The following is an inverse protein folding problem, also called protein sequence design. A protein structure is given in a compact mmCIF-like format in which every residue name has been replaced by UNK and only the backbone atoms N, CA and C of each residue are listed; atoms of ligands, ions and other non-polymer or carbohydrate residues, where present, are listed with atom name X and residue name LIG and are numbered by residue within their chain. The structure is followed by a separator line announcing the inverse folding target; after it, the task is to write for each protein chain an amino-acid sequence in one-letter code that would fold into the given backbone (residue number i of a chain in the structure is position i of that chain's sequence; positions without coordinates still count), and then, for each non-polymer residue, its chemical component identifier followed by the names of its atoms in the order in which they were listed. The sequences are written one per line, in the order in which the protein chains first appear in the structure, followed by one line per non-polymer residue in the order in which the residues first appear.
data_IF_539555523809
#
_entry.id   IF_539555523809
#
_cell.length_a   1.000
_cell.length_b   1.000
_cell.length_c   1.000
_cell.angle_alpha   90.00
_cell.angle_beta   90.00
_cell.angle_gamma   90.00
#
_symmetry.space_group_name_H-M   'P 1'
#
loop_
_entity.id
_entity.type
_entity.pdbx_description
1 polymer ?
#
# COMPACT_ATOMS: atom_id res chain seq x y z
N UNK A 1 16.07 -29.90 5.19
CA UNK A 1 16.08 -31.13 5.58
C UNK A 1 15.24 -30.88 7.08
N UNK A 2 15.36 -29.54 7.53
CA UNK A 2 15.02 -29.29 8.80
C UNK A 2 13.34 -28.80 8.58
N UNK A 3 12.90 -27.87 7.49
CA UNK A 3 11.62 -27.90 7.15
C UNK A 3 10.82 -29.23 6.50
N UNK A 4 11.53 -29.95 6.33
CA UNK A 4 10.58 -31.38 5.44
C UNK A 4 10.40 -32.49 6.84
N UNK A 5 11.19 -32.13 7.92
CA UNK A 5 11.00 -32.73 9.18
C UNK A 5 9.50 -31.95 9.67
N UNK A 6 9.69 -30.88 9.58
CA UNK A 6 8.52 -30.03 9.96
C UNK A 6 7.08 -31.09 9.55
N UNK A 7 6.79 -31.60 8.51
CA UNK A 7 6.05 -32.35 7.68
C UNK A 7 5.75 -34.12 8.59
N UNK A 8 7.23 -34.35 9.23
CA UNK A 8 7.61 -35.41 9.89
C UNK A 8 6.46 -35.86 11.14
N UNK A 9 6.72 -33.93 12.21
CA UNK A 9 6.99 -34.02 13.12
C UNK A 9 4.78 -33.47 13.81
N UNK A 10 4.62 -32.78 12.20
CA UNK A 10 3.36 -32.40 12.36
C UNK A 10 2.49 -33.46 11.83
N UNK A 11 3.17 -34.60 11.40
CA UNK A 11 2.09 -35.92 10.73
C UNK A 11 1.07 -35.30 10.11
N UNK A 12 1.80 -34.80 8.79
CA UNK A 12 1.05 -33.59 8.30
C UNK A 12 0.08 -34.38 6.79
N UNK A 13 -1.06 -34.35 6.12
CA UNK A 13 -1.51 -34.49 5.29
C UNK A 13 -1.61 -33.75 3.97
N UNK A 14 -1.37 -32.93 4.39
CA UNK A 14 -1.40 -31.76 3.16
C UNK A 14 -0.58 -30.26 3.74
N UNK A 15 0.20 -30.23 2.87
CA UNK A 15 1.33 -28.97 2.88
C UNK A 15 1.09 -27.80 2.06
N UNK A 16 0.37 -26.68 1.94
CA UNK A 16 0.50 -25.59 1.16
C UNK A 16 1.62 -25.07 0.95
N UNK A 17 2.30 -24.20 -0.30
CA UNK A 17 3.48 -23.43 -0.39
C UNK A 17 3.37 -23.07 -1.64
N UNK A 18 4.60 -21.91 -1.71
CA UNK A 18 4.52 -21.24 -3.38
C UNK A 18 5.15 -22.65 -4.38
N UNK A 19 4.89 -21.91 -5.63
CA UNK A 19 5.89 -22.68 -6.70
C UNK A 19 7.12 -22.38 -6.00
N UNK A 20 8.04 -21.78 -5.63
CA UNK A 20 9.00 -21.61 -5.47
C UNK A 20 9.35 -22.77 -4.06
N UNK A 21 8.88 -22.90 -3.44
CA UNK A 21 8.59 -24.03 -1.97
C UNK A 21 8.62 -25.63 -2.55
N UNK A 22 8.62 -25.67 -3.62
CA UNK A 22 7.74 -27.00 -4.10
C UNK A 22 9.34 -28.34 -3.49
N UNK A 23 10.18 -28.08 -4.20
CA UNK A 23 11.58 -28.76 -3.77
C UNK A 23 11.76 -29.23 -2.22
N UNK A 24 11.35 -28.40 -1.00
CA UNK A 24 10.99 -28.32 -0.19
C UNK A 24 10.09 -28.95 0.32
N UNK A 25 8.77 -28.91 0.07
CA UNK A 25 7.33 -29.67 0.22
C UNK A 25 7.85 -31.44 -0.64
N UNK A 26 8.09 -31.43 -1.29
CA UNK A 26 8.25 -32.85 -1.64
C UNK A 26 9.70 -33.72 -0.89
N UNK A 27 10.84 -33.03 -0.12
CA UNK A 27 11.49 -33.35 0.54
C UNK A 27 10.97 -33.86 1.98
N UNK A 28 9.64 -32.98 2.84
CA UNK A 28 9.08 -33.67 3.51
C UNK A 28 8.42 -35.01 3.18
N UNK A 29 7.57 -35.10 1.92
CA UNK A 29 7.17 -36.54 1.81
C UNK A 29 7.91 -37.50 1.65
N UNK A 30 9.74 -37.14 1.29
CA UNK A 30 10.50 -38.03 1.68
C UNK A 30 11.09 -38.72 3.03
N UNK A 31 10.94 -37.31 3.57
CA UNK A 31 10.97 -37.35 4.85
C UNK A 31 9.85 -38.58 5.87
N UNK A 32 8.94 -38.28 5.37
CA UNK A 32 7.77 -38.86 6.03
C UNK A 32 7.96 -40.64 5.86
N UNK A 33 7.76 -40.75 4.47
CA UNK A 33 8.07 -42.09 4.30
C UNK A 33 9.38 -43.10 4.62
N UNK A 34 10.45 -41.76 5.64
CA UNK A 34 11.14 -42.42 5.72
C UNK A 34 11.00 -43.06 7.38
N UNK A 35 10.34 -42.12 8.08
CA UNK A 35 10.02 -42.17 9.28
C UNK A 35 8.46 -43.18 9.40
N UNK A 36 8.55 -43.71 8.03
CA UNK A 36 6.92 -44.65 8.21
C UNK A 36 5.56 -44.04 8.10
N UNK A 37 5.73 -42.93 7.71
CA UNK A 37 4.39 -42.12 7.48
C UNK A 37 4.12 -42.24 6.36
N UNK A 38 2.33 -42.12 5.52
CA UNK A 38 1.66 -42.00 4.39
C UNK A 38 2.41 -40.32 4.26
N UNK A 39 2.99 -40.42 2.56
CA UNK A 39 3.44 -39.16 2.17
C UNK A 39 2.24 -37.80 2.01
N UNK A 40 2.50 -36.58 2.48
CA UNK A 40 1.67 -35.59 2.58
C UNK A 40 1.20 -35.25 1.13
N UNK A 41 0.28 -34.87 1.10
CA UNK A 41 -0.18 -33.95 0.07
C UNK A 41 0.26 -32.80 -0.76
N UNK A 42 1.13 -32.17 -1.41
CA UNK A 42 1.97 -31.09 -1.79
C UNK A 42 0.87 -30.02 -2.81
N UNK A 43 0.29 -29.11 -2.26
CA UNK A 43 -0.44 -27.97 -2.90
C UNK A 43 0.68 -26.57 -3.33
N UNK A 44 0.46 -26.60 -4.46
CA UNK A 44 1.90 -25.52 -4.74
C UNK A 44 0.88 -24.58 -5.51
N UNK A 45 0.87 -22.46 -4.85
CA UNK A 45 0.16 -21.89 -5.90
C UNK A 45 1.52 -20.88 -5.99
N UNK A 46 0.81 -20.48 -7.32
CA UNK A 46 1.56 -19.67 -8.09
C UNK A 46 2.12 -18.41 -7.25
N UNK A 47 3.66 -17.74 -6.97
CA UNK A 47 3.74 -16.14 -6.14
C UNK A 47 3.08 -15.13 -6.97
N UNK A 48 2.75 -14.65 -6.46
CA UNK A 48 2.07 -13.32 -6.57
C UNK A 48 2.49 -12.14 -6.20
N UNK A 49 3.04 -11.26 -7.64
CA UNK A 49 4.30 -10.17 -8.00
C UNK A 49 3.86 -9.18 -7.27
N UNK A 50 4.30 -8.14 -6.45
CA UNK A 50 4.44 -6.67 -5.91
C UNK A 50 4.23 -5.73 -6.56
N UNK A 51 3.49 -4.98 -5.97
CA UNK A 51 3.42 -3.48 -6.85
C UNK A 51 4.39 -3.02 -8.00
N UNK A 52 5.22 -3.18 -7.81
CA UNK A 52 6.47 -3.09 -8.61
C UNK A 52 6.25 -3.95 -9.97
N UNK A 53 5.56 -5.10 -10.25
CA UNK A 53 5.18 -6.02 -11.29
C UNK A 53 6.14 -6.89 -11.59
N UNK A 54 7.84 -7.08 -10.37
CA UNK A 54 8.71 -7.69 -10.51
C UNK A 54 9.41 -9.08 -9.41
N UNK A 55 9.26 -8.33 -8.54
CA UNK A 55 9.37 -9.06 -7.56
C UNK A 55 8.39 -9.29 -6.75
N UNK A 56 8.43 -11.11 -6.07
CA UNK A 56 7.51 -11.24 -5.27
C UNK A 56 7.08 -9.77 -4.56
N UNK A 57 5.93 -10.37 -3.76
CA UNK A 57 4.87 -9.47 -2.77
C UNK A 57 5.62 -9.69 -1.68
N UNK A 58 6.25 -8.52 -0.85
CA UNK A 58 6.80 -8.62 0.79
C UNK A 58 7.20 -7.12 1.02
N UNK A 59 6.78 -7.62 2.27
CA UNK A 59 6.56 -6.50 3.49
C UNK A 59 8.14 -5.56 3.59
N UNK A 60 8.86 -6.37 3.25
CA UNK A 60 10.45 -5.95 3.38
C UNK A 60 11.18 -5.28 1.83
N UNK A 61 10.36 -5.28 1.02
CA UNK A 61 10.34 -4.87 -0.22
C UNK A 61 9.46 -3.72 -0.49
N UNK A 62 8.25 -3.50 0.27
CA UNK A 62 7.18 -2.29 0.43
C UNK A 62 6.76 -2.40 -0.53
N UNK A 63 6.64 -3.55 -1.45
CA UNK A 63 5.98 -3.57 -2.62
C UNK A 63 4.48 -4.45 -2.21
N UNK A 64 3.89 -4.53 -1.40
CA UNK A 64 2.88 -5.38 -0.73
C UNK A 64 1.61 -4.30 -0.73
N UNK A 65 0.51 -4.99 -0.61
CA UNK A 65 -1.22 -4.52 -0.34
C UNK A 65 -1.25 -5.22 1.04
N UNK A 66 -1.65 -4.40 2.29
CA UNK A 66 -1.63 -5.22 3.31
C UNK A 66 -3.29 -5.48 3.59
N UNK A 67 -3.57 -6.63 4.26
CA UNK A 67 -4.90 -6.85 4.15
C UNK A 67 -5.35 -5.84 5.32
N UNK A 68 -4.68 -5.60 6.48
CA UNK A 68 -4.92 -4.42 7.21
C UNK A 68 -5.00 -2.90 6.96
N UNK A 69 -4.11 -2.76 5.83
CA UNK A 69 -4.68 -1.10 4.95
C UNK A 69 -5.63 -0.50 4.94
N UNK A 70 -5.70 0.38 5.56
CA UNK A 70 -7.51 1.16 5.56
C UNK A 70 -7.68 0.77 4.08
N UNK A 71 -9.15 0.98 3.92
CA UNK A 71 -10.01 0.62 2.56
C UNK A 71 -9.29 1.61 1.35
N UNK A 72 -8.98 2.90 1.48
CA UNK A 72 -8.94 3.69 0.74
C UNK A 72 -7.17 3.84 0.14
N UNK A 73 -6.57 3.08 1.22
CA UNK A 73 -4.76 2.91 0.86
C UNK A 73 -5.17 1.85 0.41
N UNK A 74 -6.01 0.68 0.35
CA UNK A 74 -5.98 -0.80 -0.18
C UNK A 74 -6.57 -0.42 -1.60
N UNK A 75 -7.28 0.53 -1.43
CA UNK A 75 -8.16 0.76 -2.99
C UNK A 75 -7.16 1.66 -3.69
N UNK A 76 -6.11 2.35 -3.13
CA UNK A 76 -5.51 3.26 -4.36
C UNK A 76 -3.87 2.57 -4.52
N UNK A 77 -3.43 1.68 -3.73
CA UNK A 77 -2.72 0.48 -4.00
C UNK A 77 -2.68 -0.24 -5.01
N UNK A 78 -3.89 -0.77 -5.15
CA UNK A 78 -4.36 -1.86 -6.47
C UNK A 78 -4.87 -1.10 -7.93
N UNK A 79 -5.46 0.43 -7.73
CA UNK A 79 -5.33 1.14 -8.80
C UNK A 79 -4.10 1.12 -9.32
N UNK A 80 -3.05 1.26 -8.33
CA UNK A 80 -1.27 1.90 -9.12
C UNK A 80 -0.73 0.66 -9.68
N UNK A 81 -1.47 -0.75 -9.42
CA UNK A 81 -1.09 -1.57 -10.48
C UNK A 81 -0.41 -1.48 -11.74
N UNK A 82 0.61 -2.40 -12.21
CA UNK A 82 1.01 -2.45 -13.80
C UNK A 82 -0.12 -2.88 -14.44
N UNK A 83 -0.43 -2.30 -15.37
CA UNK A 83 -1.20 -2.70 -16.34
C UNK A 83 -1.27 -4.28 -17.05
N UNK A 84 0.14 -4.80 -17.49
CA UNK A 84 -0.03 -6.60 -17.32
C UNK A 84 -0.26 -7.08 -15.98
N UNK A 85 -0.47 -6.54 -15.08
CA UNK A 85 -0.62 -7.76 -13.89
C UNK A 85 -1.87 -7.54 -13.33
N UNK A 86 -2.39 -6.76 -14.01
CA UNK A 86 -3.90 -6.48 -13.81
C UNK A 86 -4.54 -8.33 -13.80
N UNK A 87 -4.19 -8.40 -14.78
CA UNK A 87 -4.91 -9.87 -15.07
C UNK A 87 -4.55 -11.27 -14.37
N UNK A 88 -3.43 -10.94 -13.70
CA UNK A 88 -2.51 -12.14 -13.09
C UNK A 88 -3.27 -11.78 -11.48
N UNK A 89 -3.46 -10.61 -11.15
CA UNK A 89 -4.51 -10.65 -10.04
C UNK A 89 -5.64 -10.82 -9.94
N UNK A 90 -6.42 -10.46 -11.43
CA UNK A 90 -7.86 -11.28 -11.58
C UNK A 90 -7.89 -12.68 -11.04
N UNK A 91 -6.84 -13.46 -12.42
CA UNK A 91 -6.12 -15.34 -12.17
C UNK A 91 -6.56 -15.86 -10.51
N UNK A 92 -5.40 -14.98 -10.03
CA UNK A 92 -5.23 -15.82 -8.44
C UNK A 92 -6.15 -15.02 -7.28
N UNK A 93 -6.80 -13.65 -7.44
CA UNK A 93 -7.20 -13.12 -6.19
C UNK A 93 -8.45 -13.26 -6.40
N UNK A 94 -9.23 -12.67 -7.69
CA UNK A 94 -11.04 -12.71 -7.80
C UNK A 94 -11.60 -13.89 -7.68
N UNK A 95 -12.55 -13.79 -7.35
CA UNK A 95 -13.69 -14.59 -7.27
C UNK A 95 -14.73 -14.81 -8.78
N UNK A 96 -13.80 -13.95 -9.80
CA UNK A 96 -14.57 -14.28 -11.12
C UNK A 96 -14.27 -15.21 -11.84
N UNK A 97 -15.45 -15.81 -12.39
CA UNK A 97 -15.22 -17.17 -13.34
C UNK A 97 -13.58 -16.72 -14.29
N UNK A 98 -13.25 -17.61 -15.05
CA UNK A 98 -12.36 -17.52 -16.46
C UNK A 98 -13.34 -16.66 -17.25
N UNK A 99 -14.21 -17.41 -17.32
CA UNK A 99 -14.86 -16.64 -18.55
C UNK A 99 -15.02 -14.77 -18.17
N UNK A 100 -15.65 -14.25 -17.56
CA UNK A 100 -15.89 -13.33 -16.80
C UNK A 100 -14.42 -11.93 -16.82
N UNK A 101 -13.43 -13.07 -16.41
CA UNK A 101 -11.72 -12.65 -16.55
C UNK A 101 -11.37 -12.38 -18.00
N UNK A 102 -12.06 -13.41 -19.11
CA UNK A 102 -11.92 -13.23 -20.25
C UNK A 102 -12.40 -11.71 -21.40
N UNK A 103 -13.77 -12.00 -21.16
CA UNK A 103 -15.11 -10.87 -21.43
C UNK A 103 -14.10 -9.62 -21.00
N UNK A 104 -13.83 -9.35 -19.30
CA UNK A 104 -13.06 -8.17 -19.22
C UNK A 104 -11.68 -7.95 -19.79
N UNK A 105 -11.27 -8.96 -19.94
CA UNK A 105 -10.01 -8.57 -21.22
C UNK A 105 -10.62 -7.71 -22.58
N UNK A 106 -11.77 -8.44 -23.23
CA UNK A 106 -12.28 -7.99 -24.45
C UNK A 106 -12.67 -6.76 -24.60
N UNK A 107 -13.36 -6.17 -23.36
CA UNK A 107 -13.83 -4.91 -22.79
C UNK A 107 -13.05 -3.87 -22.79
N UNK A 108 -11.31 -4.13 -21.91
CA UNK A 108 -10.85 -3.78 -21.64
C UNK A 108 -9.64 -3.38 -22.98
N UNK A 109 -9.58 -4.63 -23.87
CA UNK A 109 -9.22 -4.15 -25.26
C UNK A 109 -9.89 -2.67 -25.95
N UNK A 110 -10.65 -2.76 -26.06
CA UNK A 110 -12.28 -2.12 -26.76
C UNK A 110 -11.71 -0.69 -26.35
N UNK A 111 -11.90 -0.19 -24.58
CA UNK A 111 -11.52 0.98 -24.12
C UNK A 111 -10.41 0.85 -24.53
N UNK A 112 -9.23 0.53 -24.39
CA UNK A 112 -7.69 1.15 -24.77
C UNK A 112 -7.05 1.22 -23.27
N UNK A 113 -7.34 0.21 -22.19
CA UNK A 113 -7.23 0.39 -21.16
C UNK A 113 -7.95 -0.39 -20.04
N UNK A 114 -7.45 -1.30 -18.88
CA UNK A 114 -7.48 -1.92 -18.33
C UNK A 114 -8.27 -0.77 -16.74
N UNK A 115 -8.32 0.32 -16.41
CA UNK A 115 -8.71 1.51 -15.97
C UNK A 115 -10.34 0.81 -15.30
N UNK A 116 -10.86 0.39 -15.60
CA UNK A 116 -12.67 0.13 -15.24
C UNK A 116 -12.70 -1.32 -14.60
N UNK A 117 -11.70 -2.37 -14.93
CA UNK A 117 -11.50 -3.70 -14.14
C UNK A 117 -10.76 -3.80 -13.22
N UNK A 118 -9.48 -2.53 -12.67
CA UNK A 118 -8.79 -2.08 -12.01
C UNK A 118 -9.59 -1.78 -11.07
N UNK A 119 -10.45 -0.98 -11.18
CA UNK A 119 -10.75 -0.45 -10.30
C UNK A 119 -12.57 -1.48 -9.92
N UNK A 120 -13.47 -2.06 -10.81
CA UNK A 120 -13.53 -3.25 -10.39
C UNK A 120 -13.07 -4.28 -8.91
N UNK A 121 -11.84 -4.45 -9.48
CA UNK A 121 -11.30 -5.76 -8.78
C UNK A 121 -10.73 -5.03 -7.54
N UNK A 122 -10.32 -3.31 -7.27
CA UNK A 122 -10.28 -2.72 -6.42
C UNK A 122 -11.15 -2.97 -5.08
N UNK A 123 -12.70 -2.64 -5.12
CA UNK A 123 -13.84 -2.71 -4.94
C UNK A 123 -14.40 -4.00 -4.38
N UNK A 124 -13.72 -5.28 -5.39
CA UNK A 124 -14.08 -6.53 -4.85
C UNK A 124 -12.92 -6.62 -3.91
N UNK A 125 -11.57 -6.04 -3.98
CA UNK A 125 -10.32 -6.87 -2.54
C UNK A 125 -11.36 -6.09 -1.73
N UNK A 126 -11.44 -4.70 -1.63
CA UNK A 126 -11.53 -4.06 -0.03
C UNK A 126 -12.89 -4.27 0.56
N UNK A 127 -13.48 -5.14 -0.51
CA UNK A 127 -15.45 -5.77 0.42
C UNK A 127 -15.45 -6.53 0.48
N UNK A 128 -14.24 -7.74 0.13
CA UNK A 128 -13.49 -8.64 0.79
C UNK A 128 -12.59 -8.97 2.32
N UNK A 129 -11.86 -7.53 2.49
CA UNK A 129 -11.15 -7.16 3.43
C UNK A 129 -11.80 -6.70 4.73
N UNK A 130 -12.72 -5.67 4.34
CA UNK A 130 -13.16 -4.48 5.18
C UNK A 130 -14.70 -4.26 4.84
N UNK A 131 -15.13 -5.21 3.97
CA UNK A 131 -16.96 -5.07 4.03
C UNK A 131 -17.28 -4.09 2.77
N UNK A 132 -18.57 -4.21 2.40
CA UNK A 132 -19.22 -3.61 1.16
C UNK A 132 -19.71 -2.13 1.44
N UNK A 133 -19.88 -1.86 2.81
CA UNK A 133 -19.83 -0.26 2.85
C UNK A 133 -18.48 0.65 2.96
N UNK A 134 -17.46 0.18 3.26
CA UNK A 134 -16.05 0.59 3.62
C UNK A 134 -15.44 0.49 1.67
N UNK A 135 -15.92 -0.56 0.74
CA UNK A 135 -15.85 -0.68 -0.53
C UNK A 135 -16.13 0.63 -1.53
N UNK A 136 -17.57 0.88 -1.02
CA UNK A 136 -18.30 2.29 -1.61
C UNK A 136 -17.41 3.79 -1.32
N UNK A 137 -17.07 3.59 0.22
CA UNK A 137 -16.30 4.55 0.50
C UNK A 137 -15.05 4.59 0.02
N UNK A 138 -14.18 3.68 -0.03
CA UNK A 138 -12.77 3.71 -0.57
C UNK A 138 -12.45 4.89 -1.67
N UNK A 139 -13.12 4.71 -2.72
CA UNK A 139 -12.85 5.51 -3.90
C UNK A 139 -12.98 7.37 -3.32
N UNK A 140 -13.90 7.52 -2.69
CA UNK A 140 -13.77 8.76 -1.94
C UNK A 140 -12.54 9.21 -1.01
N UNK A 141 -12.34 7.85 -0.03
CA UNK A 141 -11.02 7.97 0.85
C UNK A 141 -9.70 7.47 0.22
N UNK A 142 -9.64 7.18 -0.88
CA UNK A 142 -8.78 7.22 -1.69
C UNK A 142 -8.06 8.02 -2.74
N UNK A 143 -9.45 8.82 -2.88
CA UNK A 143 -8.68 10.50 -3.65
C UNK A 143 -8.01 11.51 -2.82
N UNK A 144 -7.96 11.28 -1.55
CA UNK A 144 -7.63 11.82 -0.41
C UNK A 144 -6.08 12.42 -1.05
N UNK A 145 -6.27 12.93 -2.05
CA UNK A 145 -5.74 14.41 -2.64
C UNK A 145 -6.64 14.98 -1.20
N UNK A 146 -6.30 15.93 -0.67
CA UNK A 146 -6.41 16.86 0.13
C UNK A 146 -6.85 17.73 -0.92
N UNK A 147 -8.07 18.46 -0.70
CA UNK A 147 -8.53 19.63 -1.22
C UNK A 147 -6.94 20.56 -0.78
N UNK A 148 -6.36 21.58 -1.72
CA UNK A 148 -5.46 22.31 -1.60
C UNK A 148 -6.62 23.54 -0.60
N UNK A 149 -6.04 23.42 1.09
CA UNK A 149 -6.56 24.27 2.03
C UNK A 149 -7.79 23.44 2.84
N UNK A 150 -8.11 22.09 2.45
CA UNK A 150 -9.27 21.63 2.97
C UNK A 150 -8.25 20.88 4.44
N UNK A 151 -9.23 20.52 5.58
CA UNK A 151 -8.50 19.99 7.00
C UNK A 151 -9.44 18.77 7.28
N UNK A 152 -8.74 17.85 6.60
CA UNK A 152 -9.58 16.73 6.98
C UNK A 152 -9.64 16.01 9.19
N UNK A 153 -10.68 15.56 9.15
CA UNK A 153 -11.08 15.39 10.79
C UNK A 153 -9.75 14.38 11.45
N UNK A 154 -8.98 13.55 10.61
CA UNK A 154 -7.77 13.18 11.13
C UNK A 154 -6.63 13.29 10.54
N UNK A 155 -5.89 14.35 11.26
CA UNK A 155 -4.86 14.85 10.85
C UNK A 155 -3.58 14.69 11.35
N UNK A 156 -2.16 13.75 11.30
CA UNK A 156 -0.98 13.07 11.62
C UNK A 156 -0.79 14.04 12.68
N UNK A 157 -0.50 14.18 14.09
CA UNK A 157 0.65 14.68 14.47
C UNK A 157 1.94 14.96 14.33
N UNK A 158 2.47 15.48 14.43
CA UNK A 158 3.87 15.62 14.33
C UNK A 158 4.79 16.68 14.97
N UNK A 159 5.47 16.10 15.87
CA UNK A 159 6.40 17.38 17.24
C UNK A 159 7.74 17.57 16.53
N UNK A 160 7.78 18.88 15.93
CA UNK A 160 9.47 19.08 15.34
C UNK A 160 10.28 19.86 16.77
N UNK A 161 11.61 19.00 16.88
CA UNK A 161 12.37 19.72 18.09
C UNK A 161 13.33 20.63 17.54
N UNK A 162 13.40 22.13 18.16
CA UNK A 162 14.36 23.12 17.39
C UNK A 162 15.82 23.01 17.91
N UNK A 163 15.50 22.04 19.08
CA UNK A 163 17.04 22.22 20.18
C UNK A 163 17.50 23.18 20.37
N UNK A 164 18.12 23.75 20.09
CA UNK A 164 19.09 25.19 21.10
C UNK A 164 17.99 26.56 20.13
N UNK A 165 17.42 26.03 19.00
CA UNK A 165 16.86 27.54 18.51
C UNK A 165 15.88 27.78 18.94
N UNK A 166 15.39 28.97 18.72
CA UNK A 166 13.89 29.67 19.44
C UNK A 166 12.56 29.53 18.19
N UNK A 167 13.00 29.33 16.69
CA UNK A 167 12.07 29.89 16.12
C UNK A 167 13.04 28.94 14.64
N UNK A 168 12.20 28.94 13.73
CA UNK A 168 12.22 27.77 12.41
C UNK A 168 11.48 28.07 11.74
N UNK A 169 12.20 28.21 9.98
CA UNK A 169 11.50 29.03 8.75
C UNK A 169 11.00 27.73 7.89
N UNK A 170 9.84 28.00 7.76
CA UNK A 170 8.49 27.22 6.45
C UNK A 170 9.61 26.06 6.31
N UNK A 171 10.67 26.73 5.19
CA UNK A 171 10.98 26.13 4.34
C UNK A 171 11.86 24.61 5.32
N UNK A 172 12.67 24.46 6.37
CA UNK A 172 13.13 23.42 7.27
C UNK A 172 12.24 22.72 8.04
N UNK A 173 10.91 23.68 8.19
CA UNK A 173 9.81 22.84 9.08
C UNK A 173 8.80 21.64 7.92
N UNK A 174 8.99 22.26 7.40
CA UNK A 174 8.52 21.21 5.59
C UNK A 174 9.58 20.00 6.14
N UNK A 175 10.57 19.79 5.61
CA UNK A 175 11.52 19.06 5.76
C UNK A 175 11.65 18.34 7.05
N UNK A 176 11.46 18.74 8.69
CA UNK A 176 11.76 18.14 10.04
C UNK A 176 10.63 17.35 10.23
N UNK A 177 9.35 18.11 9.42
CA UNK A 177 7.96 17.63 9.82
C UNK A 177 7.61 16.25 8.75
N UNK A 178 8.74 15.95 8.13
CA UNK A 178 8.48 14.88 7.04
C UNK A 178 7.30 15.08 6.10
N UNK A 179 7.21 16.30 6.05
CA UNK A 179 5.98 16.73 4.62
C UNK A 179 6.61 16.54 3.52
N UNK A 180 7.77 16.69 3.73
CA UNK A 180 8.76 16.80 2.05
C UNK A 180 10.10 16.05 2.23
N UNK A 181 10.61 15.54 1.54
CA UNK A 181 12.05 14.98 1.00
C UNK A 181 13.66 15.48 1.87
N UNK A 182 13.32 16.51 1.24
CA UNK A 182 14.57 17.38 1.12
C UNK A 182 14.64 18.87 1.09
N UNK A 183 15.51 19.86 1.19
CA UNK A 183 15.25 21.20 0.88
C UNK A 183 14.71 21.82 -0.36
N UNK A 184 15.07 20.47 -1.53
CA UNK A 184 14.56 21.13 -3.03
C UNK A 184 13.39 21.41 -3.12
N UNK A 185 13.01 20.52 -2.54
CA UNK A 185 11.46 19.85 -2.54
C UNK A 185 10.68 21.13 -1.89
N UNK A 186 10.88 21.54 -0.69
CA UNK A 186 10.21 22.16 0.09
C UNK A 186 10.73 23.40 -1.03
N UNK A 187 11.56 24.14 -1.28
CA UNK A 187 10.90 25.15 -2.12
C UNK A 187 10.46 25.05 -3.41
N UNK A 188 10.60 23.57 -3.98
CA UNK A 188 9.37 24.03 -5.44
C UNK A 188 8.29 23.73 -4.97
N UNK A 189 7.84 22.93 -3.61
CA UNK A 189 6.23 23.07 -3.33
C UNK A 189 6.12 24.24 -2.96
N UNK A 190 6.66 25.09 -2.13
CA UNK A 190 6.57 26.53 -1.91
C UNK A 190 6.38 27.23 -3.08
N UNK A 191 7.29 27.57 -4.00
CA UNK A 191 7.83 28.49 -5.03
C UNK A 191 5.98 28.05 -6.08
N UNK A 192 5.25 26.68 -5.98
CA UNK A 192 4.18 26.54 -6.46
C UNK A 192 3.03 26.96 -5.98
N UNK A 193 3.08 28.07 -5.01
CA UNK A 193 1.83 27.90 -4.11
C UNK A 193 1.10 27.28 -3.18
N UNK A 194 2.06 25.62 -3.28
CA UNK A 194 1.04 24.66 -3.19
C UNK A 194 1.42 24.73 -1.07
N UNK A 195 1.93 25.11 -0.38
CA UNK A 195 2.13 25.27 1.15
C UNK A 195 0.56 25.92 1.54
N UNK A 196 0.05 25.00 2.50
CA UNK A 196 -1.13 26.21 3.07
C UNK A 196 -1.37 25.85 4.49
N UNK A 197 -1.41 26.32 5.44
CA UNK A 197 -1.06 26.86 6.56
C UNK A 197 -2.68 26.70 7.51
N UNK A 198 -3.22 26.51 8.24
CA UNK A 198 -4.33 25.72 8.87
C UNK A 198 -5.75 26.54 7.69
N UNK A 199 -5.42 25.71 6.69
CA UNK A 199 -6.50 26.14 5.35
C UNK A 199 -6.52 27.07 4.37
N UNK A 200 -5.46 28.29 5.21
CA UNK A 200 -5.47 29.37 4.08
C UNK A 200 -3.66 28.87 3.00
N UNK A 201 -3.56 29.25 2.02
CA UNK A 201 -2.51 29.34 1.11
C UNK A 201 -1.43 30.26 1.91
N UNK A 202 -0.34 29.52 2.31
CA UNK A 202 0.59 30.20 2.71
C UNK A 202 1.78 31.13 1.58
N UNK A 203 1.62 32.53 0.70
CA UNK A 203 2.14 33.00 -0.43
C UNK A 203 3.52 33.75 0.47
N UNK A 204 4.09 33.71 1.43
CA UNK A 204 5.22 34.47 2.05
C UNK A 204 5.87 33.68 3.04
N UNK A 205 7.12 33.87 2.72
CA UNK A 205 7.88 32.83 4.16
C UNK A 205 7.79 33.24 5.27
N UNK A 206 7.40 32.42 6.21
CA UNK A 206 6.90 32.85 7.51
C UNK A 206 8.08 31.56 8.62
N UNK A 207 8.34 31.98 9.76
CA UNK A 207 9.03 31.77 10.72
C UNK A 207 7.89 31.18 11.94
N UNK A 208 7.88 30.44 12.28
CA UNK A 208 7.29 29.44 13.41
C UNK A 208 8.39 29.66 14.77
N UNK A 209 7.71 29.94 16.33
CA UNK A 209 8.35 29.98 17.11
C UNK A 209 8.04 28.43 18.13
N UNK A 210 9.00 28.10 18.85
CA UNK A 210 8.83 27.30 20.00
C UNK A 210 7.02 27.63 20.82
N UNK A 211 6.30 26.24 20.79
CA UNK A 211 5.28 26.78 20.59
C UNK A 211 3.90 26.74 19.77
N UNK A 212 4.68 26.88 18.93
CA UNK A 212 3.48 27.30 17.74
C UNK A 212 3.30 25.51 17.41
N UNK A 213 1.64 25.57 17.08
CA UNK A 213 0.92 24.19 16.35
C UNK A 213 0.02 24.35 15.47
N UNK A 214 0.33 24.59 13.96
CA UNK A 214 -0.27 24.59 13.14
C UNK A 214 -0.69 23.65 12.29
N UNK A 215 -1.65 23.44 11.43
CA UNK A 215 -1.63 22.67 10.28
C UNK A 215 -0.90 22.70 9.10
N UNK A 216 0.03 21.96 8.61
CA UNK A 216 0.62 22.58 7.61
C UNK A 216 -0.15 21.44 6.21
N UNK A 217 -0.21 21.93 5.51
CA UNK A 217 -0.26 20.84 4.20
C UNK A 217 0.85 21.71 2.98
N UNK A 218 1.36 20.45 2.26
CA UNK A 218 2.54 20.10 1.73
C UNK A 218 2.23 19.46 0.18
N UNK A 219 1.53 20.44 -0.65
CA UNK A 219 0.75 19.89 -1.68
C UNK A 219 -0.13 18.90 -1.17
N UNK A 220 -1.00 18.37 -2.45
CA UNK A 220 -2.25 17.65 -2.58
C UNK A 220 -2.07 15.89 -1.53
N UNK A 221 -1.32 15.65 -1.56
CA UNK A 221 -0.46 14.58 -0.33
C UNK A 221 -0.16 14.33 0.97
N UNK A 222 0.24 15.12 1.73
CA UNK A 222 0.53 15.41 2.64
C UNK A 222 0.43 16.83 3.28
N UNK A 223 -0.14 16.32 4.26
CA UNK A 223 -0.66 17.32 5.85
C UNK A 223 0.06 16.60 7.06
N UNK A 224 0.19 17.79 7.65
CA UNK A 224 0.43 17.32 9.07
C UNK A 224 0.15 18.30 10.38
N UNK A 225 -0.40 18.05 11.41
CA UNK A 225 -0.46 19.32 12.56
C UNK A 225 0.84 19.27 13.13
N UNK A 226 1.54 20.42 13.13
CA UNK A 226 2.87 19.96 13.22
C UNK A 226 3.02 21.40 14.56
N UNK A 227 3.52 20.65 15.53
CA UNK A 227 3.48 21.22 16.82
C UNK A 227 5.63 21.53 17.18
N UNK A 228 5.63 22.79 17.34
CA UNK A 228 7.09 23.24 17.42
C UNK A 228 7.75 23.66 18.73
N UNK A 229 8.78 22.63 19.17
CA UNK A 229 9.17 22.00 20.81
C UNK A 229 10.55 22.87 20.92
#
# INVERSE_FOLDING_TARGET
LVQGYDSVALEADVELGGTDQKFNLLMGRTLQKSYGQAPQICLTMPILEGLDGVQKMSKSLGNYVGVNDAPGEMYRKLLSLPDSLTWRYYELLSACSNERIEELKAEAETLGSPQEAKKAFALEMVARFHGAEAAQAAPKSAGNQIALGDIPDNVPEVEVDLGDQDSIHILPLLREAGLVQNGKAAKDVFGRGAVYLDGAQLSEERTFSRGDSHVIQAGKKKIARVTVK
#
